data_IF_085194782432
#
_entry.id   IF_085194782432
#
_cell.length_a   1.000
_cell.length_b   1.000
_cell.length_c   1.000
_cell.angle_alpha   90.00
_cell.angle_beta   90.00
_cell.angle_gamma   90.00
#
_symmetry.space_group_name_H-M   'P 1'
#
loop_
_entity.id
_entity.type
_entity.pdbx_description
1 polymer ?
#
# COMPACT_ATOMS: atom_id res chain seq x y z
N UNK A 1 9.83 5.66 7.19
CA UNK A 1 10.87 4.72 6.78
C UNK A 1 10.67 4.37 5.18
N UNK A 2 11.95 4.46 4.65
CA UNK A 2 12.37 4.67 3.35
C UNK A 2 13.20 3.18 2.57
N UNK A 3 12.72 2.65 1.87
CA UNK A 3 13.03 1.27 1.81
C UNK A 3 14.73 1.84 0.89
N UNK A 4 15.41 1.06 1.34
CA UNK A 4 17.37 1.73 0.60
C UNK A 4 17.52 0.17 -0.14
N UNK A 5 16.78 0.61 -1.73
CA UNK A 5 17.32 -0.73 -2.75
C UNK A 5 18.11 -0.50 -3.60
N UNK A 6 18.87 0.55 -3.20
CA UNK A 6 20.10 0.92 -4.53
C UNK A 6 19.33 1.38 -5.56
N UNK A 7 18.22 1.71 -6.00
CA UNK A 7 18.15 2.57 -7.00
C UNK A 7 17.44 3.65 -7.24
N UNK A 8 17.45 4.31 -7.86
CA UNK A 8 17.07 5.87 -8.07
C UNK A 8 15.86 5.99 -8.29
N UNK A 9 14.71 6.35 -7.27
CA UNK A 9 13.37 6.62 -8.21
C UNK A 9 13.18 7.45 -9.55
N UNK A 10 11.81 6.97 -10.11
CA UNK A 10 11.76 6.76 -11.36
C UNK A 10 10.41 7.37 -11.72
N UNK A 11 10.50 8.83 -12.21
CA UNK A 11 9.27 9.67 -11.85
C UNK A 11 8.40 9.49 -12.82
N UNK A 12 8.31 9.25 -14.44
CA UNK A 12 7.37 9.42 -15.34
C UNK A 12 6.61 8.20 -15.79
N UNK A 13 6.96 7.11 -15.78
CA UNK A 13 6.20 5.90 -16.46
C UNK A 13 6.85 4.56 -15.41
N UNK A 14 5.98 4.65 -14.22
CA UNK A 14 6.25 2.51 -13.23
C UNK A 14 5.83 1.77 -14.59
N UNK A 15 6.53 0.97 -14.26
CA UNK A 15 5.83 -0.42 -15.07
C UNK A 15 5.39 -1.34 -13.65
N UNK A 16 4.49 -0.68 -12.85
CA UNK A 16 3.80 -1.27 -12.21
C UNK A 16 2.57 -0.07 -11.26
N UNK A 17 1.64 -0.40 -11.33
CA UNK A 17 0.46 -0.02 -11.19
C UNK A 17 -0.19 -0.74 -9.93
N UNK A 18 -0.77 0.29 -8.87
CA UNK A 18 -1.37 0.07 -7.51
C UNK A 18 -2.88 1.09 -8.28
N UNK A 19 -3.84 0.12 -7.70
CA UNK A 19 -5.15 0.30 -8.14
C UNK A 19 -6.02 0.05 -6.82
N UNK A 20 -7.34 1.20 -6.84
CA UNK A 20 -8.22 0.78 -5.50
C UNK A 20 -9.31 0.25 -6.31
N UNK A 21 -10.21 -0.18 -5.40
CA UNK A 21 -11.73 -0.79 -5.97
C UNK A 21 -12.62 0.35 -5.91
N UNK A 22 -12.15 1.57 -5.14
CA UNK A 22 -13.17 2.27 -5.07
C UNK A 22 -12.18 3.73 -4.86
N UNK A 23 -12.61 4.93 -4.82
CA UNK A 23 -11.74 6.29 -4.66
C UNK A 23 -12.27 7.18 -3.58
N UNK A 24 -13.47 6.57 -2.90
CA UNK A 24 -14.32 7.72 -2.14
C UNK A 24 -14.67 6.34 -1.24
N UNK A 25 -14.54 6.96 0.19
CA UNK A 25 -14.38 5.94 1.34
C UNK A 25 -14.92 6.79 2.27
N UNK A 26 -16.03 5.66 3.25
CA UNK A 26 -16.69 6.32 4.44
C UNK A 26 -15.79 5.94 5.90
N UNK A 27 -16.26 6.51 6.79
CA UNK A 27 -15.32 5.97 8.03
C UNK A 27 -15.97 4.45 8.13
N UNK A 28 -15.02 3.79 8.93
CA UNK A 28 -14.87 2.28 8.93
C UNK A 28 -14.73 1.68 7.14
N UNK A 29 -14.80 2.44 6.00
CA UNK A 29 -14.88 1.45 4.92
C UNK A 29 -13.41 0.65 4.72
N UNK A 30 -13.62 -0.42 3.98
CA UNK A 30 -12.75 -1.52 3.65
C UNK A 30 -12.74 -0.77 2.18
N UNK A 31 -11.02 -0.74 1.63
CA UNK A 31 -10.49 -0.64 0.29
C UNK A 31 -9.34 -1.18 -0.14
N UNK A 32 -10.10 -2.50 -1.02
CA UNK A 32 -9.28 -3.34 -1.14
C UNK A 32 -8.19 -2.99 -2.55
N UNK A 33 -7.13 -2.90 -2.20
CA UNK A 33 -5.64 -2.61 -2.95
C UNK A 33 -5.03 -3.42 -3.64
N UNK A 34 -4.90 -2.96 -4.76
CA UNK A 34 -4.08 -3.97 -5.82
C UNK A 34 -2.98 -3.62 -6.38
N UNK A 35 -1.82 -4.30 -6.27
CA UNK A 35 -0.33 -3.45 -6.41
C UNK A 35 -0.50 -4.51 -7.74
N UNK A 36 0.19 -4.43 -8.84
CA UNK A 36 0.80 -5.24 -9.70
C UNK A 36 1.36 -4.67 -11.07
N UNK A 37 2.45 -5.77 -11.71
CA UNK A 37 2.96 -5.11 -13.18
C UNK A 37 1.94 -4.45 -14.12
N UNK A 38 2.38 -3.68 -15.05
CA UNK A 38 1.57 -3.27 -15.43
C UNK A 38 1.47 -3.96 -17.18
N UNK A 39 2.61 -4.91 -17.45
CA UNK A 39 2.23 -5.81 -18.12
C UNK A 39 2.66 -7.07 -17.53
N UNK A 40 1.92 -8.43 -18.03
CA UNK A 40 2.41 -9.54 -17.71
C UNK A 40 4.57 -10.09 -17.39
N UNK A 41 4.98 -9.31 -18.29
CA UNK A 41 6.37 -9.59 -18.02
C UNK A 41 7.08 -8.36 -17.10
N UNK A 42 6.12 -7.69 -15.98
CA UNK A 42 6.20 -6.68 -15.39
C UNK A 42 6.05 -7.39 -14.33
N UNK A 43 7.50 -7.83 -13.39
CA UNK A 43 7.55 -8.52 -11.57
C UNK A 43 7.89 -7.90 -11.14
N UNK A 44 7.88 -7.78 -9.47
CA UNK A 44 7.83 -7.05 -8.39
C UNK A 44 8.70 -8.17 -7.30
N UNK A 45 9.70 -8.20 -6.70
CA UNK A 45 10.21 -8.45 -5.29
C UNK A 45 9.52 -8.53 -3.66
N UNK A 46 9.59 -7.09 -3.82
CA UNK A 46 8.50 -6.03 -2.47
C UNK A 46 8.19 -5.01 -3.34
N UNK A 47 7.95 -4.82 -2.18
CA UNK A 47 6.38 -3.72 -1.84
C UNK A 47 6.62 -2.87 -0.46
N UNK A 48 6.69 -2.05 -0.15
CA UNK A 48 6.07 -0.92 0.98
C UNK A 48 4.83 -0.27 0.25
N UNK A 49 3.82 -0.73 1.44
CA UNK A 49 2.65 1.06 1.22
C UNK A 49 2.26 1.37 2.46
N UNK A 50 1.99 2.50 2.83
CA UNK A 50 1.30 2.51 3.82
C UNK A 50 0.46 4.38 3.15
N UNK A 51 -0.75 4.30 3.87
CA UNK A 51 -1.84 5.14 3.49
C UNK A 51 -1.65 6.49 4.58
N UNK A 52 -1.39 7.91 4.14
CA UNK A 52 -1.11 8.80 4.77
C UNK A 52 -2.24 9.97 4.49
N UNK A 53 -2.41 10.92 5.30
CA UNK A 53 -3.44 11.90 5.01
C UNK A 53 -2.66 12.87 3.91
N UNK A 54 -3.20 12.92 2.88
CA UNK A 54 -2.65 14.18 1.70
C UNK A 54 -2.19 15.54 2.37
N UNK A 55 -2.79 16.09 3.66
CA UNK A 55 -2.48 17.51 4.03
C UNK A 55 -1.51 17.31 5.48
N UNK A 56 -1.02 16.89 6.08
CA UNK A 56 -0.59 16.41 7.46
C UNK A 56 0.78 15.51 7.11
N UNK A 57 1.04 14.60 6.20
CA UNK A 57 1.72 12.74 5.78
C UNK A 57 1.20 12.35 7.25
N UNK A 58 0.43 12.35 8.18
CA UNK A 58 0.08 11.10 9.11
C UNK A 58 -0.61 9.86 8.57
N UNK A 59 -0.21 8.87 8.98
CA UNK A 59 -0.28 7.53 9.20
C UNK A 59 -1.65 7.24 9.15
N UNK A 60 -2.33 6.88 8.20
CA UNK A 60 -3.99 6.62 8.77
C UNK A 60 -4.55 5.41 8.77
N UNK A 61 -5.01 4.97 9.49
CA UNK A 61 -5.54 3.37 8.87
C UNK A 61 -4.76 2.48 9.70
N UNK A 62 -5.62 1.14 9.08
CA UNK A 62 -4.96 -0.28 9.59
C UNK A 62 -5.14 -0.88 8.02
N UNK A 63 -3.88 -2.13 7.77
CA UNK A 63 -4.23 -3.09 6.45
C UNK A 63 -4.54 -4.24 7.19
N UNK A 64 -4.68 -4.93 6.69
CA UNK A 64 -5.37 -6.38 6.49
C UNK A 64 -4.89 -7.61 5.29
N UNK A 65 -4.31 -8.37 5.06
CA UNK A 65 -4.31 -9.45 3.61
C UNK A 65 -4.82 -10.77 3.71
N UNK A 66 -5.12 -11.38 3.11
CA UNK A 66 -5.11 -12.77 2.74
C UNK A 66 -4.34 -13.37 1.70
N UNK A 67 -3.58 -12.32 1.16
CA UNK A 67 -2.33 -12.83 0.46
C UNK A 67 -1.19 -13.37 0.82
N UNK A 68 -0.61 -14.57 0.96
CA UNK A 68 0.41 -15.12 1.63
C UNK A 68 1.86 -14.35 0.94
N UNK A 69 1.63 -13.24 0.27
CA UNK A 69 2.80 -12.93 -0.26
C UNK A 69 2.93 -11.77 0.67
N UNK A 70 1.79 -11.24 1.42
CA UNK A 70 2.15 -9.99 2.07
C UNK A 70 2.40 -9.78 3.56
N UNK A 71 2.99 -9.32 3.74
CA UNK A 71 3.22 -9.00 5.57
C UNK A 71 2.68 -7.82 5.90
N UNK A 72 2.10 -7.81 7.17
CA UNK A 72 1.39 -6.35 8.09
C UNK A 72 2.48 -6.02 8.98
N UNK A 73 3.23 -4.91 8.57
CA UNK A 73 4.14 -4.53 9.17
C UNK A 73 3.45 -2.86 10.44
N UNK A 74 4.17 -2.55 11.28
CA UNK A 74 4.10 -1.50 12.20
C UNK A 74 5.22 -0.39 11.45
N UNK A 75 4.95 0.70 11.14
CA UNK A 75 5.64 2.08 11.01
C UNK A 75 5.53 2.63 11.56
N UNK A 76 6.40 3.32 12.40
CA UNK A 76 6.21 4.70 13.53
C UNK A 76 5.39 4.03 15.09
N UNK A 77 5.41 2.90 15.48
CA UNK A 77 4.81 2.52 16.24
C UNK A 77 3.61 2.56 16.59
N UNK A 78 2.93 2.59 15.26
CA UNK A 78 1.57 2.36 15.01
C UNK A 78 1.18 1.06 14.19
N UNK A 79 0.35 0.55 14.80
CA UNK A 79 -0.31 -1.19 14.54
C UNK A 79 -0.78 -1.43 13.27
N UNK A 80 -0.24 -1.95 12.44
CA UNK A 80 -0.58 -2.49 11.20
C UNK A 80 -0.98 -1.47 10.17
N UNK A 81 -0.17 -0.39 10.45
CA UNK A 81 -0.48 0.59 9.17
C UNK A 81 0.58 0.39 8.00
N UNK A 82 1.42 -0.54 8.04
CA UNK A 82 1.81 -0.72 6.73
C UNK A 82 2.15 -1.85 5.97
N UNK A 83 2.32 -2.35 4.79
CA UNK A 83 2.06 -3.58 4.40
C UNK A 83 3.92 -3.27 3.58
N UNK A 84 4.09 -5.30 3.12
CA UNK A 84 5.27 -5.17 2.70
C UNK A 84 5.00 -6.79 2.18
N UNK A 85 6.34 -6.94 1.48
CA UNK A 85 6.55 -8.50 1.27
C UNK A 85 7.44 -9.25 2.19
N UNK A 86 6.22 -10.49 1.80
CA UNK A 86 6.87 -11.80 2.86
C UNK A 86 8.32 -12.26 3.00
N UNK A 87 8.83 -12.24 1.18
CA UNK A 87 9.83 -13.46 0.64
C UNK A 87 10.23 -11.99 -0.85
N UNK A 88 11.33 -12.36 -0.75
CA UNK A 88 12.25 -11.92 -2.16
C UNK A 88 11.61 -12.33 -3.54
N UNK A 89 10.98 -13.39 -3.46
CA UNK A 89 10.04 -14.02 -4.70
C UNK A 89 9.87 -13.10 -5.92
N UNK A 90 9.57 -13.79 -7.02
CA UNK A 90 9.08 -12.56 -7.76
C UNK A 90 7.19 -12.49 -7.60
N UNK A 91 6.66 -11.61 -7.57
CA UNK A 91 5.54 -11.49 -7.80
C UNK A 91 4.78 -10.84 -9.02
N UNK A 92 3.48 -11.41 -9.14
CA UNK A 92 2.91 -10.54 -10.72
C UNK A 92 2.16 -9.70 -10.04
N UNK A 93 1.52 -9.79 -9.12
CA UNK A 93 0.43 -9.20 -8.26
C UNK A 93 0.16 -9.49 -6.51
N UNK A 94 -0.16 -8.15 -5.59
CA UNK A 94 -0.62 -8.61 -4.80
C UNK A 94 -1.75 -7.98 -4.53
N UNK A 95 -2.61 -8.65 -3.22
CA UNK A 95 -3.72 -7.78 -2.61
C UNK A 95 -3.82 -7.23 -1.43
N UNK A 96 -4.38 -6.48 -1.09
CA UNK A 96 -4.42 -5.95 0.36
C UNK A 96 -5.23 -5.28 0.70
N UNK A 97 -6.09 -5.17 1.86
CA UNK A 97 -7.29 -4.55 2.29
C UNK A 97 -6.71 -2.89 3.40
N UNK A 98 -6.71 -1.95 3.05
CA UNK A 98 -6.54 -0.55 3.92
C UNK A 98 -8.38 -0.24 4.06
N UNK A 99 -8.28 -0.47 5.71
CA UNK A 99 -9.19 0.16 6.37
C UNK A 99 -8.96 1.43 7.13
N UNK A 100 -9.93 1.98 6.65
CA UNK A 100 -10.38 3.83 6.85
C UNK A 100 -10.98 3.60 8.54
N UNK A 101 -9.62 4.86 9.25
CA UNK A 101 -10.30 5.34 10.38
C UNK A 101 -11.75 5.34 10.94
N UNK A 102 -11.76 5.55 12.19
CA UNK A 102 -13.31 5.45 12.62
C UNK A 102 -13.58 6.66 12.91
N UNK A 103 -12.43 7.38 12.62
CA UNK A 103 -13.08 9.15 12.81
C UNK A 103 -12.02 9.84 11.48
N UNK A 104 -12.30 8.92 11.03
CA UNK A 104 -11.65 9.49 9.38
C UNK A 104 -12.26 10.49 9.56
N UNK A 105 -11.55 12.33 9.68
CA UNK A 105 -11.53 13.87 9.06
C UNK A 105 -11.82 13.16 7.46
N UNK A 106 -12.19 13.99 6.72
CA UNK A 106 -12.60 14.17 5.46
C UNK A 106 -11.39 14.63 4.29
N UNK A 107 -10.37 13.98 4.39
CA UNK A 107 -9.15 14.35 3.78
C UNK A 107 -8.72 13.41 2.55
N UNK A 108 -8.56 13.56 1.87
CA UNK A 108 -7.75 12.71 0.82
C UNK A 108 -6.74 11.79 1.40
N UNK A 109 -6.68 11.00 0.81
CA UNK A 109 -5.67 9.28 1.17
C UNK A 109 -4.94 9.37 0.37
N UNK A 110 -4.06 9.37 0.35
CA UNK A 110 -2.39 8.74 -0.54
C UNK A 110 -2.26 7.76 -0.41
N UNK A 111 -1.97 6.59 -1.09
CA UNK A 111 -1.22 5.42 -0.84
C UNK A 111 -0.64 5.01 -2.08
#
# INVERSE_FOLDING_TARGET
>A
MMPSHGASSTPCQSNYVIEANKYQYSSNDNVQITVRGATSSNRFKGVLLVAKDSSDKNILGHWSSTDTSVSIVSCNDTFSNGITHTSSDYKSQIQATWHSPSTATQGNIVI
#
